data_IF_299157428946
#
_entry.id   IF_299157428946
#
_cell.length_a   1.000
_cell.length_b   1.000
_cell.length_c   1.000
_cell.angle_alpha   90.00
_cell.angle_beta   90.00
_cell.angle_gamma   90.00
#
_symmetry.space_group_name_H-M   'P 1'
#
loop_
_entity.id
_entity.type
_entity.pdbx_description
1 polymer ?
#
# COMPACT_ATOMS: atom_id res chain seq x y z
N UNK A 1 4.23 -14.13 11.84
CA UNK A 1 3.23 -12.93 11.64
C UNK A 1 3.89 -12.44 10.40
N UNK A 2 3.14 -11.76 9.39
CA UNK A 2 3.42 -10.81 8.24
C UNK A 2 2.87 -10.19 8.62
N UNK A 3 2.95 -8.55 7.81
CA UNK A 3 3.06 -7.06 8.48
C UNK A 3 3.12 -6.01 7.16
N UNK A 4 2.42 -4.66 7.10
CA UNK A 4 3.58 -3.90 6.72
C UNK A 4 3.01 -2.82 8.21
N UNK A 5 3.60 -1.28 8.13
CA UNK A 5 3.52 -0.17 9.08
C UNK A 5 2.54 0.56 8.97
N UNK A 6 2.32 1.32 9.69
CA UNK A 6 1.80 2.78 9.21
C UNK A 6 2.56 4.40 9.87
N UNK A 7 1.85 5.11 9.96
CA UNK A 7 2.39 6.23 10.60
C UNK A 7 2.80 6.31 11.91
N UNK A 8 2.22 5.37 12.62
CA UNK A 8 2.11 5.29 14.49
C UNK A 8 3.68 4.56 14.56
N UNK A 9 3.78 3.74 13.64
CA UNK A 9 5.17 2.63 13.67
C UNK A 9 6.50 3.74 12.99
N UNK A 10 5.75 4.72 11.85
CA UNK A 10 6.98 5.50 11.09
C UNK A 10 7.46 6.60 11.73
N UNK A 11 6.45 7.36 12.17
CA UNK A 11 6.63 8.52 12.98
C UNK A 11 6.02 9.41 12.54
N UNK A 12 4.67 8.91 12.24
CA UNK A 12 3.13 10.40 12.58
C UNK A 12 2.98 10.87 10.76
N UNK A 13 1.43 11.22 11.45
CA UNK A 13 0.75 11.19 9.97
C UNK A 13 1.59 12.17 9.19
N UNK A 14 1.01 11.61 7.94
CA UNK A 14 1.87 12.23 6.62
C UNK A 14 3.45 12.06 6.47
N UNK A 15 3.94 11.56 7.36
CA UNK A 15 5.39 11.40 7.27
C UNK A 15 5.66 10.29 6.44
N UNK A 16 6.87 10.43 5.45
CA UNK A 16 7.57 9.84 4.63
C UNK A 16 8.94 9.47 4.66
N UNK A 17 9.49 10.75 3.67
CA UNK A 17 10.68 10.08 2.63
C UNK A 17 11.70 11.00 3.37
N UNK A 18 11.11 12.21 4.32
CA UNK A 18 11.83 13.51 5.05
C UNK A 18 12.85 12.80 5.81
N UNK A 19 11.76 11.90 6.86
CA UNK A 19 12.12 11.08 7.84
C UNK A 19 14.16 10.46 7.92
N UNK A 20 14.45 11.46 9.06
CA UNK A 20 16.06 11.01 9.06
C UNK A 20 16.15 9.55 9.92
N UNK A 21 16.92 8.66 9.92
CA UNK A 21 16.92 7.46 10.75
C UNK A 21 15.99 6.06 10.06
N UNK A 22 15.66 6.23 8.88
CA UNK A 22 14.07 5.68 7.95
C UNK A 22 14.78 3.73 8.10
N UNK A 23 16.02 3.63 8.08
CA UNK A 23 16.96 2.28 8.18
C UNK A 23 17.00 1.87 9.41
N UNK A 24 17.07 2.76 10.83
CA UNK A 24 16.59 2.13 12.24
C UNK A 24 15.82 1.76 12.31
N UNK A 25 14.21 2.58 11.71
CA UNK A 25 12.87 2.05 11.76
C UNK A 25 12.75 1.03 11.49
N UNK A 26 12.97 0.57 9.84
CA UNK A 26 13.11 -0.69 9.11
C UNK A 26 13.52 -1.77 10.22
N UNK A 27 14.60 -1.66 10.69
CA UNK A 27 15.55 -2.57 11.43
C UNK A 27 14.84 -2.59 12.64
N UNK A 28 14.01 -2.30 13.34
CA UNK A 28 13.33 -2.22 14.71
C UNK A 28 12.23 -3.03 14.16
N UNK A 29 11.11 -2.51 12.89
CA UNK A 29 9.83 -3.11 12.69
C UNK A 29 10.45 -4.66 12.34
N UNK A 30 11.40 -4.94 10.98
CA UNK A 30 11.75 -6.28 10.79
C UNK A 30 12.11 -7.47 12.14
N UNK A 31 12.80 -6.33 13.02
CA UNK A 31 13.56 -7.35 14.31
C UNK A 31 12.15 -7.61 14.83
N UNK A 32 10.63 -6.96 15.04
CA UNK A 32 9.92 -7.02 15.93
C UNK A 32 9.05 -8.16 15.55
N UNK A 33 8.94 -8.37 14.28
CA UNK A 33 8.15 -8.81 13.57
C UNK A 33 8.92 -10.91 13.54
N UNK A 34 10.37 -10.84 13.76
CA UNK A 34 10.77 -11.77 14.01
C UNK A 34 11.89 -12.18 12.55
N UNK A 35 12.01 -11.21 11.66
CA UNK A 35 12.53 -11.55 10.59
C UNK A 35 14.04 -11.82 10.90
N UNK A 36 14.91 -12.49 10.40
CA UNK A 36 16.34 -13.00 10.33
C UNK A 36 17.01 -11.90 9.68
N UNK A 37 18.78 -11.79 10.55
CA UNK A 37 18.76 -10.18 9.67
C UNK A 37 20.00 -10.73 8.86
N UNK A 38 19.89 -12.28 8.28
CA UNK A 38 20.23 -12.11 6.92
C UNK A 38 19.45 -12.18 6.09
N UNK A 39 18.04 -11.80 5.96
CA UNK A 39 17.05 -11.46 5.07
C UNK A 39 17.00 -10.48 4.12
N UNK A 40 16.74 -10.35 3.37
CA UNK A 40 17.61 -9.08 1.70
C UNK A 40 16.51 -8.31 2.39
N UNK A 41 14.91 -8.65 3.30
CA UNK A 41 14.73 -6.67 3.25
C UNK A 41 15.22 -6.01 4.51
N UNK A 42 16.45 -6.84 5.20
CA UNK A 42 17.30 -5.73 5.60
C UNK A 42 18.40 -4.70 5.38
N UNK A 43 18.45 -5.00 3.78
CA UNK A 43 18.99 -4.49 2.67
C UNK A 43 18.35 -4.00 1.65
N UNK A 44 17.04 -3.36 2.00
CA UNK A 44 15.88 -3.17 1.17
C UNK A 44 15.42 -1.97 1.40
N UNK A 45 15.42 -0.77 0.72
CA UNK A 45 14.65 0.51 1.48
C UNK A 45 13.25 0.07 1.13
N UNK A 46 12.73 0.74 2.44
CA UNK A 46 11.42 0.24 3.12
C UNK A 46 11.05 -1.49 3.29
N UNK A 47 9.44 -1.68 4.09
CA UNK A 47 9.22 -2.87 4.70
C UNK A 47 8.40 -4.11 3.61
N UNK A 48 7.60 -3.37 2.88
CA UNK A 48 7.31 -4.34 1.87
C UNK A 48 7.53 -5.92 1.45
N UNK A 49 6.77 -6.71 1.27
CA UNK A 49 6.62 -8.19 1.45
C UNK A 49 5.84 -8.68 0.92
N UNK A 50 6.08 -10.25 0.25
CA UNK A 50 5.52 -11.05 0.07
C UNK A 50 5.23 -12.58 0.57
N UNK A 51 4.37 -13.20 0.58
CA UNK A 51 4.13 -14.46 1.19
C UNK A 51 2.86 -15.57 0.48
N UNK A 52 3.27 -16.60 0.39
CA UNK A 52 2.69 -17.44 -0.70
C UNK A 52 2.02 -18.23 0.31
N UNK A 53 0.36 -19.13 0.40
CA UNK A 53 -0.13 -19.70 0.84
C UNK A 53 -0.76 -20.98 -0.63
N UNK A 54 -0.66 -22.09 0.59
CA UNK A 54 -1.26 -23.01 -0.66
C UNK A 54 -0.18 -23.92 -1.45
N UNK A 55 -0.29 -25.35 -1.46
CA UNK A 55 0.13 -26.44 -2.46
C UNK A 55 -0.16 -26.30 -3.77
N UNK A 56 1.11 -26.25 -3.98
CA UNK A 56 1.18 -26.64 -5.87
C UNK A 56 0.44 -27.75 -6.05
N UNK A 57 -0.35 -27.93 -6.93
CA UNK A 57 -1.51 -28.97 -7.31
C UNK A 57 -0.65 -29.94 -8.14
N UNK A 58 0.53 -29.87 -8.69
CA UNK A 58 1.29 -31.15 -9.02
C UNK A 58 1.90 -31.88 -7.37
N UNK A 59 2.18 -31.29 -6.69
CA UNK A 59 2.42 -32.49 -5.48
C UNK A 59 1.34 -33.60 -5.00
N UNK A 60 0.35 -33.60 -5.42
CA UNK A 60 -0.29 -34.73 -5.22
C UNK A 60 -0.64 -35.82 -6.33
N UNK A 61 -0.39 -37.03 -6.08
CA UNK A 61 -0.02 -38.04 -6.83
C UNK A 61 -1.12 -38.53 -8.04
N UNK A 62 -0.92 -38.83 -8.60
CA UNK A 62 -2.10 -39.16 -10.12
C UNK A 62 -2.72 -39.82 -9.90
N UNK A 63 -4.14 -40.12 -9.62
CA UNK A 63 -4.80 -41.05 -9.40
C UNK A 63 -6.00 -40.66 -10.54
N UNK A 64 -6.09 -41.27 -11.78
CA UNK A 64 -6.78 -41.50 -13.00
C UNK A 64 -8.71 -41.32 -12.59
N UNK A 65 -8.82 -41.54 -12.01
CA UNK A 65 -10.18 -42.07 -11.41
C UNK A 65 -11.26 -40.54 -11.41
N UNK A 66 -10.60 -39.52 -10.80
CA UNK A 66 -10.87 -38.64 -10.14
C UNK A 66 -10.79 -37.27 -10.98
N UNK A 67 -11.60 -37.17 -11.86
CA UNK A 67 -11.19 -35.45 -12.45
C UNK A 67 -12.44 -34.46 -12.31
N UNK A 68 -13.03 -34.42 -10.93
CA UNK A 68 -13.20 -33.36 -10.28
C UNK A 68 -12.72 -32.46 -10.06
N UNK A 69 -12.13 -31.51 -10.79
CA UNK A 69 -11.99 -30.12 -10.29
C UNK A 69 -10.38 -30.02 -9.47
N UNK A 70 -9.07 -29.79 -10.07
CA UNK A 70 -7.97 -29.84 -9.46
C UNK A 70 -8.12 -28.39 -9.67
N UNK A 71 -8.91 -27.63 -8.18
CA UNK A 71 -8.30 -26.32 -8.05
C UNK A 71 -7.51 -25.61 -7.73
N UNK A 72 -6.60 -24.48 -8.45
CA UNK A 72 -5.54 -24.04 -7.98
C UNK A 72 -5.40 -22.95 -6.48
N UNK A 73 -5.52 -23.58 -5.63
CA UNK A 73 -5.59 -23.21 -4.36
C UNK A 73 -4.80 -22.53 -4.07
N UNK A 74 -3.81 -21.84 -4.51
CA UNK A 74 -2.42 -20.79 -4.33
C UNK A 74 -3.03 -19.10 -3.81
N UNK A 75 -2.85 -18.07 -2.98
CA UNK A 75 -3.20 -17.14 -2.96
C UNK A 75 -1.74 -16.99 -2.63
N UNK A 76 -1.71 -15.29 -2.97
CA UNK A 76 -0.25 -14.53 -3.02
C UNK A 76 -0.97 -13.13 -2.00
N UNK A 77 -0.30 -12.86 -0.75
CA UNK A 77 -0.37 -12.02 -0.27
C UNK A 77 0.73 -11.03 -0.44
N UNK A 78 0.39 -9.56 -1.08
CA UNK A 78 1.55 -8.92 -1.25
C UNK A 78 1.38 -7.79 0.44
N UNK A 79 1.91 -7.17 0.36
CA UNK A 79 2.38 -6.35 1.96
C UNK A 79 3.19 -4.94 1.18
N UNK A 80 2.16 -3.95 0.64
CA UNK A 80 3.10 -2.58 0.39
C UNK A 80 3.47 -1.84 1.69
N UNK A 81 4.53 -1.09 1.11
CA UNK A 81 4.85 0.06 1.89
C UNK A 81 4.57 1.68 1.22
N UNK A 82 3.52 2.03 2.06
CA UNK A 82 3.18 3.34 1.82
C UNK A 82 3.87 4.51 2.95
N UNK A 83 4.82 4.56 3.29
CA UNK A 83 5.53 5.23 4.07
C UNK A 83 7.51 5.43 3.45
N UNK A 84 8.04 4.80 3.46
CA UNK A 84 9.23 4.95 2.91
C UNK A 84 9.45 5.78 1.91
N UNK A 85 8.94 5.47 0.71
CA UNK A 85 9.56 5.88 -0.36
C UNK A 85 8.26 7.45 -0.48
N UNK A 86 7.24 7.76 0.60
CA UNK A 86 6.22 8.35 0.46
C UNK A 86 6.86 10.40 0.39
N UNK A 87 6.23 10.71 -0.51
CA UNK A 87 7.08 11.95 -0.62
C UNK A 87 5.50 13.08 -0.27
N UNK A 88 5.94 14.30 0.17
CA UNK A 88 5.06 15.21 0.80
C UNK A 88 4.17 15.36 -0.43
N UNK A 89 2.77 15.47 0.27
CA UNK A 89 1.40 15.86 -0.74
C UNK A 89 0.84 17.68 -0.85
N UNK A 90 0.28 17.58 -1.81
CA UNK A 90 0.03 19.23 -1.82
C UNK A 90 -1.18 19.58 -0.48
N UNK A 91 -1.96 18.43 0.35
CA UNK A 91 -3.06 18.99 1.08
C UNK A 91 -2.93 18.16 2.37
N UNK A 92 -1.90 18.51 3.85
CA UNK A 92 -2.27 17.63 4.39
C UNK A 92 -3.47 16.84 4.56
N UNK A 93 -3.39 15.48 5.01
CA UNK A 93 -4.26 15.37 5.83
C UNK A 93 -4.60 16.01 7.25
N UNK A 94 -6.27 15.78 8.03
CA UNK A 94 -6.18 16.70 8.79
C UNK A 94 -5.82 16.34 10.29
N UNK A 95 -4.97 14.82 10.03
CA UNK A 95 -4.08 14.60 11.85
C UNK A 95 -2.60 15.32 11.20
N UNK A 96 -2.16 15.45 10.51
CA UNK A 96 -0.65 16.42 10.56
C UNK A 96 -0.67 18.11 11.09
N UNK A 97 -1.74 18.64 11.51
CA UNK A 97 -1.72 20.13 11.35
C UNK A 97 -2.76 20.38 12.74
N UNK A 98 -2.17 19.92 14.21
CA UNK A 98 -2.62 20.26 15.21
C UNK A 98 -2.78 22.06 15.53
N UNK A 99 -2.58 22.83 14.68
CA UNK A 99 -2.63 24.51 15.23
C UNK A 99 -3.31 25.34 14.40
N UNK A 100 -4.10 24.99 13.29
CA UNK A 100 -4.99 25.61 12.76
C UNK A 100 -6.32 25.79 13.29
N UNK A 101 -6.97 26.68 14.27
CA UNK A 101 -7.64 26.81 14.62
C UNK A 101 -8.61 26.98 13.24
N UNK A 102 -9.73 25.72 13.80
CA UNK A 102 -10.78 25.05 12.62
C UNK A 102 -10.03 24.69 11.09
N UNK A 103 -8.72 24.44 11.48
CA UNK A 103 -8.14 23.53 10.47
C UNK A 103 -9.10 22.42 9.89
N UNK A 104 -9.69 21.78 10.42
CA UNK A 104 -10.14 20.73 9.63
C UNK A 104 -11.33 20.79 8.76
N UNK A 105 -11.84 22.21 9.29
CA UNK A 105 -13.72 22.91 8.41
C UNK A 105 -12.84 23.62 7.11
N UNK A 106 -11.44 24.28 7.25
CA UNK A 106 -11.14 24.87 6.50
C UNK A 106 -10.13 23.77 5.52
N UNK A 107 -9.98 22.83 6.01
CA UNK A 107 -9.36 21.79 4.81
C UNK A 107 -10.37 21.12 4.21
N UNK A 108 -11.87 20.87 4.96
CA UNK A 108 -12.82 20.25 4.31
C UNK A 108 -13.71 21.26 3.69
N UNK A 109 -13.72 22.73 3.94
CA UNK A 109 -14.52 23.34 2.79
C UNK A 109 -13.71 23.37 1.60
N UNK A 110 -12.39 23.66 1.78
CA UNK A 110 -11.06 23.68 0.42
C UNK A 110 -11.25 22.63 0.09
N UNK A 111 -11.71 21.57 0.30
CA UNK A 111 -11.58 20.41 -0.51
C UNK A 111 -12.74 20.07 -1.15
N UNK A 112 -13.84 20.34 -0.53
CA UNK A 112 -15.19 20.41 -0.76
C UNK A 112 -15.67 21.33 -2.15
N UNK A 113 -15.02 22.32 -2.21
CA UNK A 113 -14.87 23.59 -2.93
C UNK A 113 -14.44 22.82 -4.24
N UNK A 114 -12.95 22.23 -3.94
CA UNK A 114 -12.18 21.50 -5.45
C UNK A 114 -12.97 20.67 -5.78
N UNK A 115 -13.74 19.94 -4.90
CA UNK A 115 -14.89 18.44 -5.67
C UNK A 115 -15.80 18.67 -6.25
N UNK A 116 -16.25 20.22 -5.85
CA UNK A 116 -17.91 20.02 -6.16
C UNK A 116 -18.13 21.11 -7.27
N UNK A 117 -16.57 22.06 -7.32
CA UNK A 117 -16.07 22.89 -8.40
C UNK A 117 -15.95 22.27 -9.93
N UNK A 118 -15.27 20.26 -9.73
CA UNK A 118 -15.05 20.16 -10.30
C UNK A 118 -13.53 20.39 -10.46
N UNK A 119 -13.19 20.86 -9.97
CA UNK A 119 -11.53 22.36 -9.93
C UNK A 119 -10.28 20.92 -10.19
N UNK A 120 -10.01 20.35 -11.13
CA UNK A 120 -9.17 19.16 -11.06
C UNK A 120 -8.56 19.59 -10.00
N UNK A 121 -8.69 18.20 -8.69
CA UNK A 121 -7.04 18.31 -7.88
C UNK A 121 -5.79 18.28 -8.26
N UNK A 122 -5.24 17.80 -9.90
CA UNK A 122 -4.13 18.07 -10.30
C UNK A 122 -3.94 19.28 -10.89
N UNK A 123 -4.62 20.60 -10.46
CA UNK A 123 -3.77 21.67 -11.14
C UNK A 123 -3.87 22.40 -9.93
N UNK A 124 -3.73 22.34 -8.78
CA UNK A 124 -3.76 23.00 -7.73
C UNK A 124 -2.29 21.99 -6.85
N UNK A 125 -1.54 21.32 -7.36
CA UNK A 125 -1.10 20.12 -6.85
C UNK A 125 0.09 19.62 -7.54
N UNK A 126 1.60 19.65 -7.25
CA UNK A 126 2.51 18.32 -7.83
C UNK A 126 2.00 16.76 -7.90
N UNK A 127 1.95 17.20 -9.42
CA UNK A 127 1.26 15.51 -9.73
C UNK A 127 1.78 14.13 -9.56
N UNK A 128 3.41 14.55 -9.50
CA UNK A 128 4.57 13.92 -9.75
C UNK A 128 5.11 13.03 -8.44
N UNK A 129 4.28 13.41 -7.51
CA UNK A 129 4.60 12.97 -6.10
C UNK A 129 4.44 11.73 -5.50
N UNK A 130 5.39 10.74 -5.25
CA UNK A 130 5.70 9.21 -5.00
C UNK A 130 5.28 8.99 -3.87
N UNK A 131 4.26 7.47 -3.98
CA UNK A 131 3.88 6.63 -2.55
C UNK A 131 5.12 6.14 -2.40
N UNK A 132 5.57 4.75 -3.21
CA UNK A 132 5.51 3.56 -3.46
C UNK A 132 7.20 3.47 -3.83
N UNK A 133 7.31 4.63 -4.85
CA UNK A 133 8.98 5.15 -5.41
C UNK A 133 9.19 3.83 -6.55
N UNK A 134 10.30 4.17 -7.56
CA UNK A 134 10.62 2.74 -8.14
C UNK A 134 11.03 1.47 -8.28
N UNK A 135 11.64 1.59 -6.95
CA UNK A 135 12.38 0.23 -6.31
C UNK A 135 10.86 -0.60 -5.92
N UNK A 136 9.98 0.05 -5.50
CA UNK A 136 8.75 -0.86 -5.18
C UNK A 136 7.80 -0.93 -5.92
N UNK A 137 7.76 -0.51 -7.17
CA UNK A 137 7.30 -0.39 -8.13
C UNK A 137 7.57 -1.81 -8.95
N UNK A 138 9.37 -1.68 -9.34
CA UNK A 138 9.86 -2.34 -9.94
C UNK A 138 9.20 -4.16 -9.36
N UNK A 139 9.31 -3.94 -8.13
CA UNK A 139 9.03 -5.38 -6.83
C UNK A 139 7.57 -5.65 -7.56
N UNK A 140 6.79 -4.50 -6.94
CA UNK A 140 5.25 -4.92 -6.87
C UNK A 140 4.96 -5.99 -8.24
N UNK A 141 5.39 -5.09 -9.31
CA UNK A 141 5.02 -5.30 -11.06
C UNK A 141 5.10 -7.12 -11.12
N UNK A 142 6.52 -7.22 -10.75
CA UNK A 142 7.20 -8.52 -10.70
C UNK A 142 6.35 -9.55 -9.64
N UNK A 143 5.91 -9.01 -8.73
CA UNK A 143 5.30 -9.92 -7.82
C UNK A 143 3.82 -10.32 -8.76
N UNK A 144 3.14 -9.36 -9.27
CA UNK A 144 1.73 -9.91 -10.13
C UNK A 144 2.30 -10.67 -10.90
N UNK A 145 3.35 -9.84 -12.12
CA UNK A 145 3.52 -10.49 -13.36
C UNK A 145 4.05 -12.00 -13.24
N UNK A 146 4.56 -12.69 -12.40
CA UNK A 146 5.47 -14.07 -11.96
C UNK A 146 4.37 -14.64 -11.36
N UNK A 147 2.86 -14.29 -10.49
CA UNK A 147 2.46 -14.92 -9.95
C UNK A 147 1.74 -16.47 -10.68
N UNK A 148 1.29 -17.28 -10.17
CA UNK A 148 1.20 -18.52 -10.50
C UNK A 148 -0.51 -18.54 -9.57
N UNK A 149 -0.66 -17.65 -8.63
CA UNK A 149 -1.52 -17.56 -7.69
C UNK A 149 -3.28 -17.72 -8.23
N UNK A 150 -3.72 -18.52 -7.97
CA UNK A 150 -5.73 -17.76 -8.25
C UNK A 150 -5.93 -16.89 -7.42
N UNK A 151 -5.59 -16.22 -6.50
CA UNK A 151 -6.16 -15.40 -5.75
C UNK A 151 -4.70 -14.08 -5.21
N UNK A 152 -4.81 -12.83 -5.13
CA UNK A 152 -4.33 -12.11 -5.09
C UNK A 152 -4.59 -10.97 -3.82
N UNK A 153 -4.23 -10.71 -2.74
CA UNK A 153 -4.61 -9.64 -1.81
C UNK A 153 -3.27 -8.96 -1.61
N UNK A 154 -3.98 -7.61 -2.01
CA UNK A 154 -2.95 -6.87 -1.77
C UNK A 154 -3.47 -5.87 -0.64
N UNK A 155 -2.06 -5.67 0.39
CA UNK A 155 -2.36 -4.81 1.96
C UNK A 155 -1.62 -3.54 1.62
N UNK A 156 -2.51 -2.48 1.86
CA UNK A 156 -2.07 -1.52 2.36
C UNK A 156 -2.58 -0.69 3.26
N UNK A 157 -1.41 0.08 4.09
CA UNK A 157 -1.84 0.49 5.33
C UNK A 157 -2.97 1.13 5.18
N UNK A 158 -2.57 2.56 3.89
CA UNK A 158 -3.80 3.94 3.75
C UNK A 158 -4.74 3.21 3.00
N UNK A 159 -5.64 3.72 2.90
CA UNK A 159 -6.91 3.85 2.06
C UNK A 159 -6.57 3.89 0.50
N UNK A 160 -6.93 2.81 -0.34
CA UNK A 160 -6.66 2.67 -1.82
C UNK A 160 -8.09 3.60 -2.61
N UNK A 161 -9.14 3.29 -2.13
CA UNK A 161 -10.38 3.73 -2.96
C UNK A 161 -11.00 4.37 -2.52
N UNK A 162 -10.60 4.92 -1.33
CA UNK A 162 -11.83 5.96 -0.62
C UNK A 162 -11.47 7.77 -1.86
N UNK A 163 -12.80 8.05 -1.44
CA UNK A 163 -12.94 9.23 -2.07
C UNK A 163 -12.94 10.29 -0.96
N UNK A 164 -12.76 9.87 0.58
CA UNK A 164 -12.77 10.70 1.17
C UNK A 164 -11.49 11.35 1.25
N UNK A 165 -11.13 12.71 1.78
CA UNK A 165 -9.67 12.93 1.67
C UNK A 165 -9.48 13.85 3.02
N UNK A 166 -9.99 13.47 3.85
CA UNK A 166 -9.99 13.61 5.70
C UNK A 166 -8.77 12.73 6.42
N UNK A 167 -8.60 11.65 5.94
CA UNK A 167 -7.29 10.68 5.94
C UNK A 167 -6.65 9.96 5.03
N UNK A 168 -5.23 9.87 5.63
CA UNK A 168 -4.31 10.14 4.40
C UNK A 168 -4.82 8.53 3.78
N UNK A 169 -4.71 8.48 2.11
CA UNK A 169 -4.84 7.68 1.15
C UNK A 169 -4.18 8.03 0.02
N UNK A 170 -4.17 6.75 -0.88
CA UNK A 170 -3.52 6.75 -2.09
C UNK A 170 -4.45 7.61 -3.16
N UNK A 171 -5.43 8.06 -2.48
CA UNK A 171 -6.15 9.96 -2.98
C UNK A 171 -5.70 10.74 -3.52
N UNK A 172 -4.70 10.75 -2.21
CA UNK A 172 -3.33 12.04 -2.40
C UNK A 172 -2.74 12.23 -2.78
N UNK A 173 -2.36 10.95 -4.09
CA UNK A 173 -1.18 10.79 -5.05
C UNK A 173 -2.20 10.18 -6.40
N UNK A 174 -2.62 11.01 -7.18
CA UNK A 174 -3.55 10.53 -8.02
C UNK A 174 -2.71 9.83 -9.25
N UNK A 175 -1.62 10.24 -9.42
CA UNK A 175 -0.73 9.36 -10.83
C UNK A 175 -0.58 7.84 -9.89
N UNK A 176 -0.06 7.70 -9.15
CA UNK A 176 0.32 7.12 -8.40
C UNK A 176 -0.84 5.96 -8.22
N UNK A 177 -2.70 6.22 -7.66
CA UNK A 177 -3.08 5.18 -7.57
C UNK A 177 -3.50 5.34 -8.95
N UNK A 178 -3.64 6.09 -10.18
CA UNK A 178 -3.86 5.51 -11.79
C UNK A 178 -2.93 4.40 -11.83
N UNK A 179 -1.99 4.99 -11.65
CA UNK A 179 -0.86 3.39 -11.94
C UNK A 179 -0.84 2.01 -11.39
N UNK A 180 -1.67 2.16 -10.65
CA UNK A 180 -1.76 1.20 -9.48
C UNK A 180 -3.03 0.55 -10.25
N UNK A 181 -4.41 1.02 -10.26
CA UNK A 181 -5.32 1.26 -10.93
C UNK A 181 -5.45 -0.09 -12.00
N UNK A 182 -4.10 0.47 -12.95
CA UNK A 182 -3.87 0.27 -14.07
C UNK A 182 -3.69 -0.98 -14.18
N UNK A 183 -2.69 -1.39 -13.09
CA UNK A 183 -1.34 -2.39 -12.99
C UNK A 183 -2.19 -3.59 -12.22
N UNK A 184 -3.32 -3.40 -11.68
CA UNK A 184 -4.29 -4.28 -11.09
C UNK A 184 -5.94 -4.75 -11.74
N UNK A 185 -5.63 -4.17 -12.79
CA UNK A 185 -6.77 -4.57 -13.58
C UNK A 185 -6.61 -5.72 -14.29
N UNK A 186 -5.71 -6.55 -14.30
CA UNK A 186 -5.79 -7.68 -15.37
C UNK A 186 -5.27 -8.96 -14.12
N UNK A 187 -5.44 -8.14 -12.82
CA UNK A 187 -5.01 -9.60 -11.62
C UNK A 187 -6.01 -10.44 -11.22
N UNK A 188 -6.08 -11.82 -11.44
CA UNK A 188 -7.47 -12.66 -11.22
C UNK A 188 -7.44 -12.63 -9.50
N UNK A 189 -8.28 -12.69 -9.28
CA UNK A 189 -8.96 -12.78 -8.03
C UNK A 189 -7.91 -11.96 -6.90
N UNK A 190 -8.59 -10.86 -7.25
CA UNK A 190 -8.19 -9.84 -6.39
C UNK A 190 -8.63 -9.32 -5.24
N UNK A 191 -7.83 -8.77 -3.80
CA UNK A 191 -8.44 -8.70 -2.97
C UNK A 191 -7.61 -7.02 -2.61
N UNK A 192 -8.25 -6.14 -2.53
CA UNK A 192 -7.69 -5.05 -1.71
C UNK A 192 -7.63 -5.06 -0.03
N UNK A 193 -6.84 -5.02 0.51
CA UNK A 193 -7.20 -4.40 2.29
C UNK A 193 -6.42 -3.10 2.81
N UNK A 194 -7.03 -2.90 3.45
CA UNK A 194 -6.51 -1.40 3.62
C UNK A 194 -7.19 -0.94 5.44
N UNK A 195 -6.52 0.27 5.67
CA UNK A 195 -6.70 0.43 7.48
C UNK A 195 -6.51 1.75 7.34
N UNK A 196 -5.56 2.26 8.42
CA UNK A 196 -5.65 3.97 9.02
C UNK A 196 -7.29 4.58 9.65
N UNK A 197 -8.42 4.38 9.53
CA UNK A 197 -9.26 4.98 9.37
C UNK A 197 -10.03 4.57 10.52
N UNK A 198 -9.80 3.33 11.41
CA UNK A 198 -10.56 2.62 12.23
C UNK A 198 -12.04 2.55 12.38
N UNK A 199 -12.69 2.17 11.10
CA UNK A 199 -14.09 2.03 10.81
C UNK A 199 -13.96 0.99 9.44
N UNK A 200 -15.12 0.22 9.04
CA UNK A 200 -15.13 -0.69 8.33
C UNK A 200 -16.46 -0.34 7.24
#
# INVERSE_FOLDING_TARGET
>A
VHGTWDDHDYGGNDRGSELKDREARRDAYLNFLGVLKENKRYQRRGVYSSVEFGDDVHSMQYDSTNTQGRSNNKVKVIFLDTRWHREKHCIPSVGSNLYIPFGAIISCVTRWLTAGLNLPSWRVCPTDSQVLGDEQWIWLEKQLKDSTASMHIVVSSIQILTTNPVVESLGHFPKERERFLRLLNDVNGLVLLSGDVHHA
#
